data_IF_452076055445
#
_entry.id   IF_452076055445
#
_cell.length_a   1.000
_cell.length_b   1.000
_cell.length_c   1.000
_cell.angle_alpha   90.00
_cell.angle_beta   90.00
_cell.angle_gamma   90.00
#
_symmetry.space_group_name_H-M   'P 1'
#
loop_
_entity.id
_entity.type
_entity.pdbx_description
1 polymer ?
#
# COMPACT_ATOMS: atom_id res chain seq x y z
N UNK A 1 -7.37 -12.03 -0.45
CA UNK A 1 -6.69 -12.13 0.80
C UNK A 1 -6.03 -11.07 0.75
N UNK A 2 -5.45 -9.99 1.83
CA UNK A 2 -4.51 -9.70 2.06
C UNK A 2 -3.39 -10.14 2.77
N UNK A 3 -2.27 -10.76 2.16
CA UNK A 3 -1.38 -11.44 3.12
C UNK A 3 -1.20 -10.61 4.38
N UNK A 4 -1.38 -11.20 5.67
CA UNK A 4 -1.20 -10.32 7.11
C UNK A 4 0.34 -9.84 7.01
N UNK A 5 0.72 -10.91 6.48
CA UNK A 5 2.39 -11.12 6.54
C UNK A 5 2.98 -10.07 6.24
N UNK A 6 2.46 -9.41 4.90
CA UNK A 6 2.74 -8.28 3.92
C UNK A 6 2.82 -6.59 4.78
N UNK A 7 1.72 -6.86 5.35
CA UNK A 7 1.16 -5.72 6.57
C UNK A 7 2.18 -5.80 7.33
N UNK A 8 2.48 -6.84 8.17
CA UNK A 8 3.36 -7.06 9.33
C UNK A 8 4.80 -6.35 8.87
N UNK A 9 5.30 -7.03 7.52
CA UNK A 9 6.72 -6.56 7.43
C UNK A 9 6.48 -5.11 6.74
N UNK A 10 5.76 -4.41 6.09
CA UNK A 10 5.32 -3.33 5.75
C UNK A 10 5.50 -2.16 7.09
N UNK A 11 4.90 -3.03 8.72
CA UNK A 11 5.34 -1.88 9.78
C UNK A 11 6.39 -2.28 9.94
N UNK A 12 7.12 -3.51 10.53
CA UNK A 12 8.76 -3.75 10.55
C UNK A 12 9.21 -2.71 10.24
N UNK A 13 9.57 -2.67 9.35
CA UNK A 13 10.67 -1.92 8.68
C UNK A 13 9.92 -0.29 7.84
N UNK A 14 8.73 0.00 8.46
CA UNK A 14 7.96 1.26 7.73
C UNK A 14 8.27 1.87 6.44
N UNK A 15 7.49 0.77 5.78
CA UNK A 15 7.52 0.62 4.30
C UNK A 15 6.13 0.92 4.10
N UNK A 16 6.12 1.20 2.78
CA UNK A 16 4.73 2.08 1.99
C UNK A 16 4.49 1.25 1.30
N UNK A 17 2.95 0.26 1.40
CA UNK A 17 2.45 -0.26 0.86
C UNK A 17 1.66 0.11 -0.26
N UNK A 18 2.35 -0.38 -1.70
CA UNK A 18 2.10 -0.05 -2.59
C UNK A 18 1.03 -0.80 -3.59
N UNK A 19 -0.32 -0.55 -3.99
CA UNK A 19 -1.33 -1.03 -3.78
C UNK A 19 -2.23 -0.59 -5.19
N UNK A 20 -2.57 -1.86 -5.99
CA UNK A 20 -3.38 -0.84 -7.61
C UNK A 20 -4.99 -1.19 -7.22
N UNK A 21 -5.03 0.05 -7.19
CA UNK A 21 -7.00 0.58 -7.01
C UNK A 21 -8.07 -0.52 -8.04
N UNK A 22 -7.58 -1.23 -9.20
CA UNK A 22 -8.61 -2.04 -9.92
C UNK A 22 -7.97 -3.35 -9.88
N UNK A 23 -7.56 -3.96 -9.09
CA UNK A 23 -7.22 -4.99 -8.01
C UNK A 23 -8.52 -5.14 -7.59
N UNK A 24 -9.87 -5.66 -8.08
CA UNK A 24 -11.20 -5.80 -7.84
C UNK A 24 -11.11 -7.02 -6.53
N UNK A 25 -10.24 -7.56 -5.69
CA UNK A 25 -10.01 -8.42 -5.02
C UNK A 25 -8.89 -7.59 -3.55
N UNK A 26 -8.90 -6.40 -3.70
CA UNK A 26 -8.51 -5.94 -2.42
C UNK A 26 -8.52 -4.43 -1.83
N UNK A 27 -9.95 -4.06 -1.82
CA UNK A 27 -10.48 -3.52 -1.30
C UNK A 27 -10.52 -3.08 -0.01
N UNK A 28 -9.77 -4.23 0.62
CA UNK A 28 -9.63 -4.88 1.96
C UNK A 28 -8.20 -4.38 2.64
N UNK A 29 -6.93 -4.11 1.33
CA UNK A 29 -5.71 -3.06 2.10
C UNK A 29 -6.20 -1.95 2.56
N UNK A 30 -6.62 -0.51 2.20
CA UNK A 30 -6.03 0.39 2.38
C UNK A 30 -7.03 0.34 3.91
N UNK A 31 -8.21 -0.55 4.28
CA UNK A 31 -8.85 -0.76 5.43
C UNK A 31 -7.79 -0.93 6.69
N UNK A 32 -6.86 -2.12 6.09
CA UNK A 32 -5.77 -2.68 7.23
C UNK A 32 -4.79 -1.65 7.53
N UNK A 33 -4.51 -0.94 6.15
CA UNK A 33 -3.08 -0.20 6.55
C UNK A 33 -3.69 1.28 7.04
N UNK A 34 -5.33 1.21 6.91
CA UNK A 34 -5.49 2.23 8.21
C UNK A 34 -5.64 2.58 9.08
N UNK A 35 -6.13 0.75 9.77
CA UNK A 35 -6.07 0.79 10.87
C UNK A 35 -4.96 0.58 12.05
N UNK A 36 -3.45 0.08 11.06
CA UNK A 36 -2.69 -0.33 11.46
C UNK A 36 -1.55 1.16 11.60
N UNK A 37 -1.96 2.09 11.15
CA UNK A 37 -1.20 3.09 10.55
C UNK A 37 -0.36 3.24 9.66
N UNK A 38 -0.08 2.28 8.83
CA UNK A 38 0.89 2.36 7.32
C UNK A 38 0.63 2.92 6.44
N UNK A 39 1.73 3.53 6.13
CA UNK A 39 1.70 4.58 4.97
C UNK A 39 1.11 3.30 3.48
N UNK A 40 0.48 3.94 3.34
CA UNK A 40 0.03 3.02 1.99
C UNK A 40 -0.55 3.69 0.41
N UNK A 41 0.31 3.64 -0.87
CA UNK A 41 -0.23 4.98 -1.48
C UNK A 41 -0.81 3.66 -3.15
N UNK A 42 -1.10 4.13 -4.03
CA UNK A 42 -1.44 4.08 -5.31
C UNK A 42 -0.55 3.96 -6.36
N UNK A 43 -0.66 2.90 -6.95
CA UNK A 43 0.70 2.29 -8.13
C UNK A 43 0.48 3.91 -9.35
N UNK A 44 0.03 4.56 -9.24
CA UNK A 44 -0.81 5.76 -9.85
C UNK A 44 0.30 6.67 -9.52
N UNK A 45 0.16 6.47 -8.09
CA UNK A 45 0.38 8.24 -7.24
C UNK A 45 2.02 7.66 -6.60
N UNK A 46 2.79 6.33 -6.71
CA UNK A 46 4.05 6.56 -6.57
C UNK A 46 4.91 6.93 -7.47
N UNK A 47 5.04 6.71 -8.51
CA UNK A 47 5.81 7.62 -9.68
C UNK A 47 5.70 8.96 -8.77
N UNK A 48 4.61 9.59 -8.95
CA UNK A 48 4.89 11.07 -8.89
C UNK A 48 5.50 11.63 -7.48
N UNK A 49 5.58 10.80 -6.26
CA UNK A 49 6.32 10.78 -5.04
C UNK A 49 7.76 10.54 -4.85
N UNK A 50 8.04 9.51 -6.37
CA UNK A 50 9.87 9.36 -6.30
C UNK A 50 10.13 10.11 -7.43
N UNK A 51 9.29 11.78 -8.02
CA UNK A 51 9.87 12.25 -8.89
C UNK A 51 10.08 11.80 -10.59
N UNK A 52 9.51 10.74 -10.99
CA UNK A 52 9.17 10.22 -11.79
C UNK A 52 8.34 10.76 -12.56
N UNK A 53 8.59 11.60 -13.88
CA UNK A 53 7.93 12.35 -14.73
C UNK A 53 7.46 11.76 -15.79
N UNK A 54 6.56 11.00 -16.42
CA UNK A 54 6.46 10.78 -17.72
C UNK A 54 5.97 11.61 -19.06
#
# INVERSE_FOLDING_TARGET
MADSWLIAFAKTYHFTVVTDRNSKRRTLIPNVCRTFNISYTNTFDMPQRLGVKF
#
